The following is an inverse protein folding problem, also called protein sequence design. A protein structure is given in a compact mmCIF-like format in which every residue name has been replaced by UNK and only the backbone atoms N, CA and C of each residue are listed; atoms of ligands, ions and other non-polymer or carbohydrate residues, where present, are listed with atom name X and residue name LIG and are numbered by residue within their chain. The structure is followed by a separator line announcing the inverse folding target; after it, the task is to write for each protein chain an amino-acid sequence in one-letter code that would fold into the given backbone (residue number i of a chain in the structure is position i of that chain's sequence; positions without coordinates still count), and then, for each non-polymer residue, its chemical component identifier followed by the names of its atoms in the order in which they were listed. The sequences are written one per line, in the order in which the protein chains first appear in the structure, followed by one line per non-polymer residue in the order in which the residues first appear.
data_IF_830105055944
#
_entry.id   IF_830105055944
#
_cell.length_a   1.000
_cell.length_b   1.000
_cell.length_c   1.000
_cell.angle_alpha   90.00
_cell.angle_beta   90.00
_cell.angle_gamma   90.00
#
_symmetry.space_group_name_H-M   'P 1'
#
loop_
_entity.id
_entity.type
_entity.pdbx_description
1 polymer ?
#
# COMPACT_ATOMS: atom_id res chain seq x y z
N UNK A 1 -19.43 1.38 15.80
CA UNK A 1 -18.71 2.09 16.14
C UNK A 1 -18.49 2.78 14.44
N UNK A 2 -19.69 3.28 13.51
CA UNK A 2 -18.84 3.29 12.41
C UNK A 2 -18.11 4.55 11.93
N UNK A 3 -17.36 3.78 10.81
CA UNK A 3 -15.91 4.22 10.66
C UNK A 3 -16.08 6.26 10.21
N UNK A 4 -16.69 6.95 10.98
CA UNK A 4 -16.14 8.27 11.22
C UNK A 4 -15.26 8.75 10.14
N UNK A 5 -14.05 7.98 10.21
CA UNK A 5 -12.83 8.07 9.35
C UNK A 5 -13.12 8.89 8.31
N UNK A 6 -13.28 7.28 7.39
CA UNK A 6 -14.14 7.47 6.04
C UNK A 6 -14.64 7.87 5.62
N UNK A 7 -15.27 8.96 5.79
CA UNK A 7 -16.37 9.70 5.14
C UNK A 7 -15.81 11.27 5.06
N UNK A 8 -14.55 11.35 5.36
CA UNK A 8 -13.78 12.65 5.23
C UNK A 8 -13.44 13.11 3.91
N UNK A 9 -13.71 14.13 3.04
CA UNK A 9 -13.05 14.09 1.79
C UNK A 9 -12.02 15.17 1.57
N UNK A 10 -10.92 14.90 1.68
CA UNK A 10 -9.80 15.35 2.11
C UNK A 10 -8.57 14.82 1.29
N UNK A 11 -8.07 15.65 0.82
CA UNK A 11 -6.44 15.37 -0.07
C UNK A 11 -5.22 14.52 1.30
N UNK A 12 -5.37 14.88 2.03
CA UNK A 12 -4.37 14.87 3.19
C UNK A 12 -4.60 13.52 3.62
N UNK A 13 -6.40 13.74 3.93
CA UNK A 13 -6.52 11.93 4.46
C UNK A 13 -6.32 10.84 3.65
N UNK A 14 -6.54 11.32 1.91
CA UNK A 14 -6.42 10.35 1.15
C UNK A 14 -4.88 9.78 0.99
N UNK A 15 -4.12 10.85 0.86
CA UNK A 15 -2.39 10.79 1.01
C UNK A 15 -1.70 9.41 2.27
N UNK A 16 -2.46 10.07 3.29
CA UNK A 16 -2.46 9.24 4.56
C UNK A 16 -3.21 8.01 4.27
N UNK A 17 -4.09 7.39 3.68
CA UNK A 17 -4.89 6.28 3.12
C UNK A 17 -4.08 5.64 2.29
N UNK A 18 -3.56 6.13 1.38
CA UNK A 18 -2.56 5.65 0.27
C UNK A 18 -1.47 4.79 0.68
N UNK A 19 -1.10 5.22 1.93
CA UNK A 19 0.07 4.97 2.52
C UNK A 19 0.01 3.40 3.60
N UNK A 20 -1.10 3.63 3.88
CA UNK A 20 -1.66 2.11 4.69
C UNK A 20 -1.47 1.09 3.60
N UNK A 21 -2.01 0.96 2.71
CA UNK A 21 -1.73 -0.52 1.41
C UNK A 21 -0.39 -1.31 1.00
N UNK A 22 0.77 -0.18 1.14
CA UNK A 22 1.69 -0.91 1.22
C UNK A 22 2.05 -1.63 2.87
N UNK A 23 2.06 -1.21 4.12
CA UNK A 23 2.14 -1.55 5.00
C UNK A 23 1.04 -2.91 5.21
N UNK A 24 -0.21 -2.57 5.07
CA UNK A 24 -0.83 -4.26 5.21
C UNK A 24 -0.09 -4.61 3.82
N UNK A 25 0.08 -4.58 2.70
CA UNK A 25 0.38 -6.06 1.74
C UNK A 25 1.50 -6.09 2.61
N UNK A 26 3.17 -5.56 3.12
CA UNK A 26 3.57 -6.12 3.61
C UNK A 26 3.50 -7.24 4.88
N UNK A 27 2.46 -6.94 5.70
CA UNK A 27 1.96 -8.10 6.83
C UNK A 27 1.27 -9.25 5.78
N UNK A 28 0.66 -9.27 5.14
CA UNK A 28 -0.31 -9.99 4.53
C UNK A 28 0.70 -10.69 3.92
N UNK A 29 1.91 -10.40 3.20
CA UNK A 29 2.98 -11.60 2.52
C UNK A 29 3.50 -12.51 3.44
N UNK A 30 3.83 -11.40 4.70
CA UNK A 30 4.49 -11.95 6.19
C UNK A 30 3.99 -13.09 6.55
N UNK A 31 2.15 -12.89 6.94
CA UNK A 31 1.54 -13.90 7.27
C UNK A 31 1.46 -15.43 6.55
N UNK A 32 1.35 -14.83 5.33
CA UNK A 32 0.57 -16.17 4.10
C UNK A 32 2.34 -16.60 3.92
N UNK A 33 3.35 -16.48 3.90
CA UNK A 33 4.60 -16.93 3.30
C UNK A 33 5.42 -16.95 4.04
N UNK A 34 5.64 -16.07 5.16
CA UNK A 34 6.91 -16.33 6.37
C UNK A 34 6.38 -16.06 7.81
N UNK A 35 5.35 -17.29 8.01
CA UNK A 35 4.40 -16.62 9.42
C UNK A 35 5.42 -17.93 10.45
N UNK A 36 6.53 -18.72 9.70
CA UNK A 36 7.76 -19.31 10.84
C UNK A 36 8.64 -19.06 10.76
N UNK A 37 8.94 -17.82 9.95
CA UNK A 37 10.17 -17.09 10.84
C UNK A 37 10.01 -15.84 11.53
N UNK A 38 11.17 -15.37 12.11
CA UNK A 38 10.73 -13.84 12.95
C UNK A 38 10.94 -12.74 11.76
N UNK A 39 9.96 -11.47 12.51
CA UNK A 39 10.08 -10.50 11.42
C UNK A 39 11.28 -10.16 11.28
N UNK A 40 12.13 -9.99 11.73
CA UNK A 40 13.95 -9.52 11.51
C UNK A 40 13.94 -10.15 10.34
N UNK A 41 14.40 -11.83 10.23
CA UNK A 41 14.43 -12.48 9.46
C UNK A 41 13.61 -12.38 8.05
N UNK A 42 12.77 -12.49 7.94
CA UNK A 42 11.96 -11.89 7.19
C UNK A 42 12.29 -10.49 6.10
N UNK A 43 12.79 -9.35 7.09
CA UNK A 43 12.96 -7.96 6.61
C UNK A 43 14.29 -8.30 6.01
N UNK A 44 15.38 -9.23 6.68
CA UNK A 44 16.26 -9.50 5.76
C UNK A 44 16.55 -10.39 5.16
N UNK A 45 15.60 -10.86 4.89
CA UNK A 45 14.90 -12.04 3.49
C UNK A 45 14.63 -11.05 2.25
N UNK A 46 13.88 -10.01 2.52
CA UNK A 46 13.53 -9.33 1.85
C UNK A 46 14.47 -7.97 0.86
N UNK A 47 15.32 -7.50 1.83
CA UNK A 47 16.56 -7.24 1.34
C UNK A 47 17.31 -8.00 0.67
N UNK A 48 17.75 -9.16 0.74
CA UNK A 48 18.78 -9.71 -0.43
C UNK A 48 17.95 -10.44 -1.22
N UNK A 49 16.60 -10.62 -1.40
CA UNK A 49 15.86 -10.88 -2.51
C UNK A 49 15.04 -10.12 -2.40
N UNK A 50 15.57 -9.48 -3.74
CA UNK A 50 15.04 -8.12 -4.68
C UNK A 50 13.79 -8.73 -5.83
N UNK A 51 13.68 -9.94 -5.83
CA UNK A 51 12.83 -10.86 -6.56
C UNK A 51 11.35 -10.93 -5.50
N UNK A 52 11.14 -11.05 -4.18
CA UNK A 52 10.07 -11.03 -3.40
C UNK A 52 9.69 -9.56 -3.20
N UNK A 53 10.58 -8.49 -3.19
CA UNK A 53 9.54 -7.60 -3.05
C UNK A 53 8.67 -7.05 -4.33
N UNK A 54 9.12 -7.71 -5.40
CA UNK A 54 7.43 -7.63 -6.77
C UNK A 54 6.63 -8.22 -5.97
N UNK A 55 6.64 -9.51 -5.52
CA UNK A 55 5.41 -10.11 -4.69
C UNK A 55 5.23 -9.59 -3.89
N UNK A 56 5.47 -8.74 -2.81
CA UNK A 56 4.87 -7.76 -1.81
C UNK A 56 4.31 -6.57 -2.53
N UNK A 57 4.90 -5.92 -3.96
CA UNK A 57 4.12 -4.87 -4.20
C UNK A 57 2.42 -5.25 -4.90
N UNK A 58 2.87 -6.71 -5.52
CA UNK A 58 1.17 -6.88 -6.51
C UNK A 58 0.05 -6.85 -5.32
N UNK A 59 -0.16 -7.16 -4.17
CA UNK A 59 -1.30 -6.77 -2.83
C UNK A 59 -0.99 -5.88 -3.17
N UNK A 60 -0.10 -4.88 -2.39
CA UNK A 60 -0.12 -3.43 -2.27
C UNK A 60 -0.82 -2.50 -3.20
N UNK A 61 -0.91 -3.03 -4.42
CA UNK A 61 -1.15 -2.24 -5.83
C UNK A 61 -2.64 -2.58 -5.49
N UNK A 62 -3.27 -3.77 -5.42
CA UNK A 62 -4.75 -4.65 -5.42
C UNK A 62 -5.51 -3.47 -4.55
N UNK A 63 -4.67 -3.65 -3.37
CA UNK A 63 -5.19 -2.50 -2.30
C UNK A 63 -5.40 -1.27 -2.24
N UNK A 64 -4.76 -0.52 -2.39
CA UNK A 64 -4.50 0.88 -3.28
C UNK A 64 -6.17 0.74 -4.40
N UNK A 65 -6.12 0.08 -5.51
CA UNK A 65 -6.90 0.52 -6.66
C UNK A 65 -8.75 0.12 -5.42
N UNK A 66 -8.08 -0.72 -4.55
CA UNK A 66 -9.53 -1.28 -3.97
C UNK A 66 -9.96 -0.10 -3.31
N UNK A 67 -9.36 0.79 -2.66
CA UNK A 67 -9.20 2.18 -1.50
C UNK A 67 -9.75 2.67 -2.88
N UNK A 68 -9.16 3.00 -3.47
CA UNK A 68 -9.56 4.30 -4.64
C UNK A 68 -10.66 4.21 -5.32
N UNK A 69 -11.53 3.13 -5.59
CA UNK A 69 -12.72 2.31 -6.00
C UNK A 69 -13.58 2.75 -5.47
N UNK A 70 -13.46 2.63 -4.21
CA UNK A 70 -14.09 2.17 -3.10
C UNK A 70 -14.48 4.34 -2.61
N UNK A 71 -13.32 4.74 -2.69
CA UNK A 71 -13.53 6.38 -2.53
C UNK A 71 -13.79 7.48 -3.46
N UNK A 72 -13.67 6.88 -4.83
CA UNK A 72 -14.39 7.57 -5.99
C UNK A 72 -15.82 6.99 -5.82
N UNK A 73 -16.34 5.84 -6.10
CA UNK A 73 -17.64 5.71 -6.03
C UNK A 73 -18.41 6.54 -5.20
N UNK A 74 -17.98 7.12 -4.06
CA UNK A 74 -18.69 7.33 -2.83
C UNK A 74 -18.55 8.50 -3.15
N UNK A 75 -18.17 9.22 -4.21
CA UNK A 75 -18.26 10.52 -4.31
C UNK A 75 -17.12 11.27 -3.46
N UNK A 76 -16.21 10.96 -3.46
CA UNK A 76 -15.09 11.67 -2.44
C UNK A 76 -14.04 11.94 -3.19
N UNK A 77 -13.77 13.04 -3.76
CA UNK A 77 -13.20 12.73 -5.09
C UNK A 77 -11.82 13.70 -4.68
N UNK A 78 -11.51 14.53 -4.08
CA UNK A 78 -10.32 14.74 -3.01
C UNK A 78 -9.55 13.70 -2.33
N UNK A 79 -10.09 12.93 -1.78
CA UNK A 79 -9.21 11.91 -1.13
C UNK A 79 -9.13 10.22 -1.95
N UNK A 80 -9.93 10.39 -3.34
CA UNK A 80 -9.61 9.34 -4.30
C UNK A 80 -8.12 9.85 -4.57
N UNK A 81 -8.45 11.09 -5.23
CA UNK A 81 -6.90 11.98 -5.63
C UNK A 81 -5.67 11.76 -4.93
N UNK A 82 -6.06 11.96 -3.49
CA UNK A 82 -4.85 11.80 -2.79
C UNK A 82 -4.25 10.40 -2.59
N UNK A 83 -5.38 9.00 -2.28
CA UNK A 83 -4.91 7.63 -2.35
C UNK A 83 -4.27 7.79 -4.00
N UNK A 84 -4.40 7.76 -5.03
CA UNK A 84 -3.84 7.93 -6.06
C UNK A 84 -2.60 8.53 -6.36
N UNK A 85 -2.33 9.91 -5.63
CA UNK A 85 -1.19 10.56 -6.15
C UNK A 85 -0.16 10.23 -5.02
N UNK A 86 -0.59 9.20 -3.71
CA UNK A 86 0.48 8.72 -2.71
C UNK A 86 1.01 7.23 -3.60
N UNK A 87 -0.25 6.56 -4.40
CA UNK A 87 -0.04 5.36 -5.34
C UNK A 87 1.37 5.81 -6.69
N UNK A 88 0.99 6.76 -6.84
CA UNK A 88 1.99 7.19 -8.09
C UNK A 88 3.53 6.95 -7.46
N UNK A 89 3.50 8.23 -6.07
CA UNK A 89 4.54 8.70 -5.30
C UNK A 89 5.53 7.20 -4.74
N UNK A 90 5.11 6.28 -4.75
CA UNK A 90 5.67 5.02 -4.23
C UNK A 90 5.96 4.25 -5.66
N UNK A 91 5.20 4.36 -6.60
CA UNK A 91 5.46 3.28 -7.53
C UNK A 91 6.60 3.96 -8.45
N UNK A 92 6.48 5.54 -8.17
CA UNK A 92 7.94 6.03 -9.51
C UNK A 92 9.54 5.73 -8.14
N UNK A 93 9.30 5.81 -6.81
CA UNK A 93 10.03 5.39 -6.26
C UNK A 93 10.63 3.73 -6.43
N UNK A 94 9.84 3.32 -6.34
CA UNK A 94 9.84 1.03 -6.65
C UNK A 94 10.74 1.15 -8.04
N UNK A 95 9.88 2.34 -9.03
CA UNK A 95 10.80 1.87 -10.37
C UNK A 95 12.10 2.62 -10.48
N UNK A 96 12.58 3.57 -9.78
CA UNK A 96 13.46 4.35 -9.70
C UNK A 96 14.66 3.00 -8.93
N UNK A 97 14.20 2.93 -8.43
CA UNK A 97 14.94 1.99 -7.31
C UNK A 97 15.38 0.49 -8.07
N UNK A 98 14.48 0.01 -9.06
CA UNK A 98 14.50 -0.98 -9.62
C UNK A 98 15.96 -0.75 -10.79
N UNK A 99 15.44 0.27 -11.19
CA UNK A 99 16.77 0.96 -12.47
C UNK A 99 18.09 1.45 -12.06
N UNK A 100 18.20 1.78 -10.14
CA UNK A 100 19.42 2.22 -9.79
C UNK A 100 20.01 0.65 -9.55
#
# INVERSE_FOLDING_TARGET
MEIVILKKDNLRFGLLLGLVAPVISLFIYYFVKFSSVSFGEFMSFLHVHRDQITAVSVPCLVLNIALFTYYINSHKDHTAKGIFAATLIYAILALLFKFI
#
